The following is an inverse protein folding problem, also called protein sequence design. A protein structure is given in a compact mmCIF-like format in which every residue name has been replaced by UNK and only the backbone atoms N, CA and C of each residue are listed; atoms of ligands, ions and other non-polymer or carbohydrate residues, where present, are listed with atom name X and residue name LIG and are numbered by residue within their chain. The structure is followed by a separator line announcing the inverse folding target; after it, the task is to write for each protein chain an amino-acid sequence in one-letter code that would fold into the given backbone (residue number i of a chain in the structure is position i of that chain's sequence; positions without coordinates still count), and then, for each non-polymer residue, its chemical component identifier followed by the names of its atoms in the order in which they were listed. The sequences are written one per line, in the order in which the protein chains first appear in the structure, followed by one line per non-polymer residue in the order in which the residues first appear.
data_IF_656744508666
#
_entry.id   IF_656744508666
#
_cell.length_a   1.000
_cell.length_b   1.000
_cell.length_c   1.000
_cell.angle_alpha   90.00
_cell.angle_beta   90.00
_cell.angle_gamma   90.00
#
_symmetry.space_group_name_H-M   'P 1'
#
loop_
_entity.id
_entity.type
_entity.pdbx_description
1 polymer ?
#
# COMPACT_ATOMS: atom_id res chain seq x y z
N UNK A 1 -25.71 4.27 -9.31
CA UNK A 1 -24.19 4.39 -9.37
C UNK A 1 -22.94 5.35 -8.97
N UNK A 2 -22.14 5.02 -8.38
CA UNK A 2 -21.34 5.84 -7.48
C UNK A 2 -20.11 5.88 -8.78
N UNK A 3 -19.77 7.55 -9.08
CA UNK A 3 -19.00 7.68 -10.11
C UNK A 3 -17.25 7.45 -9.08
N UNK A 4 -16.89 7.43 -9.42
CA UNK A 4 -15.28 7.44 -8.93
C UNK A 4 -14.73 8.68 -8.57
N UNK A 5 -15.10 9.85 -8.92
CA UNK A 5 -15.00 11.06 -8.94
C UNK A 5 -13.15 11.42 -8.18
N UNK A 6 -12.78 11.05 -8.92
CA UNK A 6 -11.36 11.42 -8.48
C UNK A 6 -10.62 10.27 -7.34
N UNK A 7 -11.17 9.27 -7.13
CA UNK A 7 -10.44 8.02 -6.45
C UNK A 7 -9.37 7.56 -7.37
N UNK A 8 -8.47 7.50 -6.29
CA UNK A 8 -7.41 7.33 -6.84
C UNK A 8 -7.01 5.92 -5.72
N UNK A 9 -6.48 4.54 -6.23
CA UNK A 9 -5.87 3.57 -6.31
C UNK A 9 -4.57 3.47 -6.16
N UNK A 10 -3.28 3.14 -5.16
CA UNK A 10 -2.03 3.28 -5.40
C UNK A 10 -1.67 1.87 -4.80
N UNK A 11 -0.88 1.50 -5.78
CA UNK A 11 -0.31 0.48 -5.57
C UNK A 11 1.31 -0.06 -5.25
N UNK A 12 2.11 -0.74 -4.66
CA UNK A 12 3.52 -1.19 -4.42
C UNK A 12 3.44 -2.60 -3.63
N UNK A 13 4.43 -3.32 -4.17
CA UNK A 13 4.87 -4.91 -3.81
C UNK A 13 6.53 -4.79 -3.35
N UNK A 14 6.63 -5.78 -2.50
CA UNK A 14 7.64 -6.34 -1.47
C UNK A 14 7.63 -7.25 -1.46
N UNK A 15 8.51 -8.03 -1.54
CA UNK A 15 9.51 -9.50 -1.51
C UNK A 15 9.61 -9.61 0.19
N UNK A 16 9.66 -10.94 0.76
CA UNK A 16 9.92 -10.76 2.23
C UNK A 16 9.82 -12.23 2.29
N UNK A 17 10.95 -12.92 3.56
CA UNK A 17 10.97 -14.09 3.82
C UNK A 17 9.22 -14.59 4.78
N UNK A 18 9.15 -15.69 4.90
CA UNK A 18 7.34 -15.83 5.58
C UNK A 18 7.23 -15.30 6.76
N UNK A 19 9.04 -15.10 8.01
CA UNK A 19 8.88 -14.15 9.19
C UNK A 19 8.79 -12.70 8.64
N UNK A 20 9.14 -12.43 7.90
CA UNK A 20 9.02 -10.98 7.55
C UNK A 20 8.03 -10.31 6.82
N UNK A 21 7.28 -11.47 6.06
CA UNK A 21 6.38 -11.46 5.62
C UNK A 21 4.85 -11.27 6.89
N UNK A 22 5.04 -11.97 8.17
CA UNK A 22 4.22 -11.97 9.21
C UNK A 22 4.66 -10.40 9.58
N UNK A 23 5.39 -10.08 9.93
CA UNK A 23 6.04 -8.94 10.96
C UNK A 23 5.66 -7.83 10.07
N UNK A 24 5.63 -7.62 8.63
CA UNK A 24 5.01 -6.58 7.92
C UNK A 24 3.68 -6.68 8.02
N UNK A 25 2.90 -7.48 8.40
CA UNK A 25 1.78 -7.62 8.36
C UNK A 25 0.87 -7.05 9.47
N UNK A 26 1.90 -7.38 10.37
CA UNK A 26 1.73 -6.53 11.88
C UNK A 26 1.89 -5.14 12.26
N UNK A 27 2.97 -4.52 11.16
CA UNK A 27 3.29 -3.18 11.35
C UNK A 27 2.40 -2.70 10.90
N UNK A 28 1.74 -2.95 9.44
CA UNK A 28 0.76 -2.89 8.41
C UNK A 28 -0.46 -2.52 9.31
N UNK A 29 -1.02 -3.66 9.60
CA UNK A 29 -2.12 -3.40 10.59
C UNK A 29 -1.95 -2.13 11.62
N UNK A 30 -1.02 -2.60 12.34
CA UNK A 30 -1.23 -2.53 13.88
C UNK A 30 -0.50 -0.55 13.72
N UNK A 31 0.10 -0.58 12.77
CA UNK A 31 1.22 0.78 12.95
C UNK A 31 0.80 1.48 11.85
N UNK A 32 0.98 1.42 10.81
CA UNK A 32 0.39 2.13 9.36
C UNK A 32 -0.56 2.60 9.09
N UNK A 33 -1.31 1.31 9.33
CA UNK A 33 -3.15 1.66 8.71
C UNK A 33 -3.78 2.82 10.00
N UNK A 34 -3.40 3.32 11.65
CA UNK A 34 -3.54 3.79 11.90
C UNK A 34 -3.20 4.86 11.70
N UNK A 35 -2.10 5.21 11.10
CA UNK A 35 -1.77 6.36 10.95
C UNK A 35 -2.42 6.87 9.60
N UNK A 36 -2.48 6.20 8.34
CA UNK A 36 -2.93 6.32 7.25
C UNK A 36 -4.86 6.92 7.44
N UNK A 37 -5.62 6.30 8.40
CA UNK A 37 -6.55 6.79 8.75
C UNK A 37 -6.70 7.89 9.46
N UNK A 38 -6.10 8.62 10.17
CA UNK A 38 -5.30 10.11 10.38
C UNK A 38 -5.81 10.83 9.66
N UNK A 39 -5.61 10.44 8.02
CA UNK A 39 -5.20 11.68 6.78
C UNK A 39 -6.38 11.86 6.10
N UNK A 40 -6.62 13.23 5.61
CA UNK A 40 -7.59 13.52 4.96
C UNK A 40 -7.41 12.53 3.52
N UNK A 41 -9.02 12.16 2.71
CA UNK A 41 -8.86 11.24 2.13
C UNK A 41 -8.53 10.09 1.54
N UNK A 42 -8.08 9.18 3.08
CA UNK A 42 -7.67 8.08 2.73
C UNK A 42 -9.18 7.77 3.02
N UNK A 43 -9.03 6.95 2.13
CA UNK A 43 -10.53 5.71 1.50
C UNK A 43 -10.36 4.58 1.83
N UNK A 44 -8.91 3.43 2.32
CA UNK A 44 -8.99 2.31 2.45
C UNK A 44 -7.94 1.54 2.29
N UNK A 45 -7.80 0.59 2.20
CA UNK A 45 -6.65 -0.28 2.36
C UNK A 45 -6.59 -1.81 1.66
N UNK A 46 -6.25 -2.44 1.37
CA UNK A 46 -5.83 -3.65 1.27
C UNK A 46 -4.33 -3.92 1.13
N UNK A 47 -4.05 -5.10 2.21
CA UNK A 47 -2.86 -6.05 1.75
C UNK A 47 -2.99 -7.30 1.67
N UNK A 48 -2.26 -7.42 1.05
CA UNK A 48 -2.10 -9.05 -0.21
C UNK A 48 -1.17 -9.22 0.11
N UNK A 49 -1.33 -10.81 0.18
CA UNK A 49 -0.11 -11.54 -0.28
C UNK A 49 -0.22 -12.91 -1.18
N UNK A 50 1.01 -13.09 -1.78
CA UNK A 50 1.08 -14.31 -2.83
C UNK A 50 2.31 -14.62 -2.40
N UNK A 51 2.19 -16.12 -2.35
CA UNK A 51 3.85 -17.09 -2.00
C UNK A 51 4.40 -17.49 -3.24
N UNK A 52 5.45 -16.91 -3.86
CA UNK A 52 6.31 -17.45 -4.65
C UNK A 52 6.67 -18.28 -5.27
N UNK A 53 6.71 -19.47 -3.83
CA UNK A 53 6.81 -21.30 -4.18
C UNK A 53 8.35 -21.56 -4.57
N UNK A 54 9.29 -20.18 -3.91
CA UNK A 54 10.63 -21.11 -4.03
C UNK A 54 11.42 -19.90 -2.98
N UNK A 55 11.84 -20.86 -1.91
CA UNK A 55 13.09 -20.84 -0.87
C UNK A 55 11.76 -19.96 0.08
N UNK A 56 10.82 -20.53 0.40
CA UNK A 56 9.63 -19.71 1.43
C UNK A 56 9.40 -18.44 1.20
N UNK A 57 9.61 -17.69 0.22
CA UNK A 57 9.71 -16.53 -0.46
C UNK A 57 8.09 -15.41 -0.94
N UNK A 58 8.09 -14.67 0.04
CA UNK A 58 6.22 -13.81 -0.30
C UNK A 58 6.50 -12.75 -0.96
N UNK A 59 5.62 -12.23 -1.51
CA UNK A 59 4.71 -11.25 -2.38
C UNK A 59 3.94 -10.95 -1.26
N UNK A 60 4.01 -9.45 -1.05
CA UNK A 60 3.16 -8.77 -0.59
C UNK A 60 2.63 -7.38 -1.36
N UNK A 61 2.00 -7.45 -1.57
CA UNK A 61 1.15 -6.11 -2.26
C UNK A 61 -0.10 -5.06 -1.84
N UNK A 62 0.27 -3.79 -1.39
CA UNK A 62 -0.16 -3.24 -0.82
C UNK A 62 -1.48 -2.35 -1.66
N UNK A 63 -2.93 -1.95 -1.47
CA UNK A 63 -3.28 -1.12 -2.21
C UNK A 63 -3.83 -0.18 -1.41
N UNK A 64 -3.87 0.97 -1.73
CA UNK A 64 -4.00 2.23 -0.99
C UNK A 64 -5.53 3.55 -1.87
N UNK A 65 -6.45 3.72 -1.18
CA UNK A 65 -7.48 4.12 -1.95
C UNK A 65 -7.23 5.29 -1.01
N UNK A 66 -7.58 6.51 -2.22
CA UNK A 66 -7.39 7.76 -1.68
C UNK A 66 -8.86 8.55 -3.09
N UNK A 67 -8.72 9.66 -2.02
CA UNK A 67 -10.12 11.05 -2.62
C UNK A 67 -9.85 11.24 -4.16
N UNK A 68 -8.18 11.56 -4.00
CA UNK A 68 -7.70 12.89 -4.55
C UNK A 68 -6.30 12.37 -4.95
N UNK A 69 -5.82 13.32 -5.55
CA UNK A 69 -4.07 13.33 -5.82
C UNK A 69 -3.22 14.22 -4.58
N UNK A 70 -4.35 14.96 -4.29
CA UNK A 70 -3.72 15.96 -3.35
C UNK A 70 -3.66 15.09 -2.40
N UNK A 71 -5.05 14.23 -1.50
CA UNK A 71 -4.52 13.35 -0.60
C UNK A 71 -3.32 12.30 -0.77
N UNK A 72 -3.17 12.19 -1.84
CA UNK A 72 -2.21 11.51 -2.05
C UNK A 72 -0.59 12.21 -1.57
N UNK A 73 -0.41 13.40 -1.85
CA UNK A 73 0.64 13.88 -1.95
C UNK A 73 0.92 14.47 -0.46
N UNK A 74 0.39 14.12 0.36
CA UNK A 74 -0.10 14.89 1.91
C UNK A 74 0.56 14.00 2.38
N UNK A 75 0.10 12.42 1.91
CA UNK A 75 1.38 11.09 2.38
C UNK A 75 2.63 10.78 1.79
N UNK A 76 2.67 10.60 0.58
CA UNK A 76 3.78 10.28 0.00
C UNK A 76 4.73 11.95 -0.62
N UNK A 77 4.81 13.28 -0.57
CA UNK A 77 5.14 14.13 -0.87
C UNK A 77 4.89 14.34 -2.03
N UNK A 78 5.31 15.18 -2.80
CA UNK A 78 5.22 16.06 -4.36
C UNK A 78 5.58 14.98 -5.38
N UNK A 79 6.48 14.33 -5.02
CA UNK A 79 6.62 12.64 -5.72
C UNK A 79 5.93 11.88 -5.58
N UNK A 80 5.03 11.98 -5.83
CA UNK A 80 3.85 10.99 -5.33
C UNK A 80 4.49 9.52 -6.13
N UNK A 81 5.38 9.08 -7.17
CA UNK A 81 5.52 7.83 -7.41
C UNK A 81 6.95 7.13 -6.87
N UNK A 82 7.29 8.22 -5.74
CA UNK A 82 7.95 7.41 -4.63
C UNK A 82 7.55 6.68 -3.52
N UNK A 83 8.27 5.22 -3.45
CA UNK A 83 7.44 4.96 -2.74
C UNK A 83 8.08 5.22 -0.98
N UNK A 84 7.16 5.19 0.24
CA UNK A 84 7.16 5.84 1.14
C UNK A 84 7.02 4.33 1.90
N UNK A 85 8.24 4.06 2.21
CA UNK A 85 8.87 2.81 3.78
C UNK A 85 9.87 3.27 4.24
N UNK A 86 9.51 3.02 5.65
CA UNK A 86 10.07 3.35 6.62
C UNK A 86 11.26 2.57 7.30
N UNK A 87 12.19 3.08 7.83
CA UNK A 87 12.88 2.19 8.36
C UNK A 87 12.31 0.83 8.89
N UNK A 88 11.93 0.84 9.96
CA UNK A 88 11.46 -0.42 10.47
C UNK A 88 10.70 -1.05 9.54
N UNK A 89 10.19 -0.95 8.45
CA UNK A 89 9.16 -1.61 7.35
C UNK A 89 10.66 -2.16 6.66
N UNK A 90 11.71 -1.52 6.43
CA UNK A 90 12.60 -2.22 5.30
C UNK A 90 13.49 -2.84 6.07
N UNK A 91 13.62 -2.98 7.43
CA UNK A 91 14.09 -4.00 8.23
C UNK A 91 13.70 -5.44 8.14
N UNK A 92 11.95 -5.62 7.68
CA UNK A 92 11.43 -6.58 7.45
C UNK A 92 10.91 -7.35 5.98
N UNK A 93 11.39 -6.61 5.21
CA UNK A 93 11.60 -6.65 3.52
C UNK A 93 12.66 -7.07 2.97
N UNK A 94 12.67 -8.48 2.15
CA UNK A 94 14.05 -8.86 1.50
C UNK A 94 14.18 -7.57 0.32
N UNK A 95 13.16 -6.97 -0.53
CA UNK A 95 13.01 -6.00 -1.30
C UNK A 95 11.75 -5.13 -1.64
N UNK A 96 12.07 -4.17 -2.40
CA UNK A 96 10.58 -3.75 -1.98
C UNK A 96 10.38 -2.74 -3.47
N UNK A 97 9.69 -2.52 -4.47
CA UNK A 97 9.22 -1.41 -5.33
C UNK A 97 10.05 0.46 -4.63
N UNK A 98 10.69 0.42 -5.67
CA UNK A 98 11.08 1.96 -5.72
C UNK A 98 9.99 2.53 -5.77
N UNK A 99 8.93 2.77 -6.67
CA UNK A 99 8.12 3.44 -7.22
C UNK A 99 6.75 2.79 -6.73
N UNK A 100 5.41 3.54 -6.64
CA UNK A 100 4.35 3.46 -6.53
C UNK A 100 3.26 3.68 -7.56
N UNK A 101 2.71 2.98 -8.20
CA UNK A 101 1.74 2.84 -9.07
C UNK A 101 0.56 3.60 -8.91
N UNK A 102 -0.38 4.40 -9.65
CA UNK A 102 -1.53 5.09 -9.53
C UNK A 102 -2.30 4.98 -10.66
N UNK A 103 -3.83 4.34 -10.13
CA UNK A 103 -4.71 4.23 -11.08
C UNK A 103 -5.92 4.85 -10.60
N UNK A 104 -6.52 5.44 -11.82
CA UNK A 104 -7.81 5.88 -11.42
C UNK A 104 -8.76 5.21 -11.40
N UNK A 105 -9.71 4.42 -10.32
CA UNK A 105 -10.60 3.53 -10.03
C UNK A 105 -11.89 4.37 -10.63
N UNK A 106 -12.34 3.27 -11.65
CA UNK A 106 -13.09 3.76 -12.64
C UNK A 106 -14.47 3.31 -12.18
N UNK A 107 -14.84 2.33 -11.57
CA UNK A 107 -16.24 1.83 -10.74
C UNK A 107 -15.64 1.14 -9.71
N UNK A 108 -16.12 1.59 -8.66
CA UNK A 108 -16.39 1.51 -6.83
C UNK A 108 -17.57 0.30 -6.84
N UNK A 109 -17.45 -1.04 -6.68
CA UNK A 109 -18.50 -1.93 -6.89
C UNK A 109 -18.03 -3.10 -5.77
N UNK A 110 -18.16 -2.84 -4.21
CA UNK A 110 -18.04 -3.31 -3.14
C UNK A 110 -19.26 -4.13 -2.77
N UNK A 111 -19.07 -5.51 -2.69
CA UNK A 111 -20.39 -6.51 -2.09
C UNK A 111 -20.66 -6.08 -0.86
#
# INVERSE_FOLDING_TARGET
MTEANGMIVRTWSATATSAGARDYHRYFAGSLLPQLRGLDGFAGAYLLRRDLGEDGMVELTAWTFWASAAAVRAFAGDDITTSVVEPEARAMLADFDRTAVHRDVLVDARL
#
